data_IF_689916144221
#
_entry.id   IF_689916144221
#
_cell.length_a   1.000
_cell.length_b   1.000
_cell.length_c   1.000
_cell.angle_alpha   90.00
_cell.angle_beta   90.00
_cell.angle_gamma   90.00
#
_symmetry.space_group_name_H-M   'P 1'
#
loop_
_entity.id
_entity.type
_entity.pdbx_description
1 polymer ?
#
# COMPACT_ATOMS: atom_id res chain seq x y z
N UNK A 1 -19.32 -31.08 13.24
CA UNK A 1 -20.70 -29.96 12.40
C UNK A 1 -20.79 -30.56 11.12
N UNK A 2 -22.18 -30.20 11.35
CA UNK A 2 -23.38 -30.50 9.90
C UNK A 2 -22.82 -29.68 8.27
N UNK A 3 -22.82 -30.26 6.91
CA UNK A 3 -22.29 -29.46 6.26
C UNK A 3 -23.05 -28.00 5.85
N UNK A 4 -24.66 -27.76 6.93
CA UNK A 4 -25.01 -27.09 6.81
C UNK A 4 -24.59 -25.51 7.53
N UNK A 5 -23.83 -25.93 8.91
CA UNK A 5 -23.80 -25.03 9.85
C UNK A 5 -21.92 -24.64 9.20
N UNK A 6 -21.34 -25.38 8.12
CA UNK A 6 -20.18 -25.01 7.70
C UNK A 6 -20.17 -24.14 6.54
N UNK A 7 -21.61 -24.04 5.83
CA UNK A 7 -21.38 -23.28 4.63
C UNK A 7 -21.87 -21.74 5.46
N UNK A 8 -22.55 -21.69 6.34
CA UNK A 8 -22.76 -20.93 7.10
C UNK A 8 -21.87 -20.30 7.76
N UNK A 9 -20.83 -20.89 8.31
CA UNK A 9 -19.42 -20.33 8.24
C UNK A 9 -18.88 -20.12 7.59
N UNK A 10 -18.83 -20.36 6.06
CA UNK A 10 -18.08 -20.16 5.00
C UNK A 10 -18.75 -18.43 4.50
N UNK A 11 -19.91 -18.71 4.46
CA UNK A 11 -20.58 -17.66 3.76
C UNK A 11 -20.46 -16.47 5.11
N UNK A 12 -20.49 -16.87 6.46
CA UNK A 12 -19.84 -15.00 7.46
C UNK A 12 -18.55 -15.10 7.51
N UNK A 13 -17.31 -15.97 7.31
CA UNK A 13 -16.34 -15.65 7.01
C UNK A 13 -16.03 -14.54 5.79
N UNK A 14 -16.33 -14.88 4.44
CA UNK A 14 -17.07 -13.93 3.35
C UNK A 14 -17.44 -12.41 3.32
N UNK A 15 -18.53 -12.52 4.22
CA UNK A 15 -19.12 -11.43 4.59
C UNK A 15 -18.14 -10.02 5.53
N UNK A 16 -17.46 -11.04 6.43
CA UNK A 16 -16.40 -9.97 7.00
C UNK A 16 -15.28 -9.86 6.35
N UNK A 17 -14.49 -10.95 5.52
CA UNK A 17 -13.41 -10.70 4.34
C UNK A 17 -14.09 -9.69 3.38
N UNK A 18 -15.50 -9.19 2.70
CA UNK A 18 -15.84 -7.92 2.47
C UNK A 18 -15.57 -6.77 3.13
N UNK A 19 -16.33 -6.77 4.11
CA UNK A 19 -16.28 -5.65 4.77
C UNK A 19 -14.83 -4.90 5.26
N UNK A 20 -13.88 -5.91 5.71
CA UNK A 20 -12.19 -5.49 5.56
C UNK A 20 -11.92 -4.87 4.32
N UNK A 21 -12.21 -5.88 2.76
CA UNK A 21 -11.97 -5.00 1.86
C UNK A 21 -12.58 -3.58 1.56
N UNK A 22 -13.96 -3.44 2.05
CA UNK A 22 -14.37 -2.43 1.91
C UNK A 22 -13.77 -1.18 2.30
N UNK A 23 -13.40 -1.11 3.68
CA UNK A 23 -12.55 -0.73 4.55
C UNK A 23 -11.25 -0.32 3.94
N UNK A 24 -10.04 -1.61 3.56
CA UNK A 24 -9.40 -1.34 2.29
C UNK A 24 -9.15 -0.96 1.67
N UNK A 25 -10.21 -0.72 1.13
CA UNK A 25 -10.64 0.34 -0.10
C UNK A 25 -10.51 1.78 -0.02
N UNK A 26 -11.59 2.18 0.63
CA UNK A 26 -11.84 3.40 1.94
C UNK A 26 -10.52 4.31 1.98
N UNK A 27 -9.31 3.00 3.07
CA UNK A 27 -8.40 3.63 3.44
C UNK A 27 -7.38 3.96 2.04
N UNK A 28 -6.79 2.97 1.11
CA UNK A 28 -6.30 3.24 -0.04
C UNK A 28 -7.04 4.48 -0.64
N UNK A 29 -8.27 5.07 -0.91
CA UNK A 29 -8.52 6.25 -1.40
C UNK A 29 -8.14 7.53 -0.65
N UNK A 30 -8.38 7.01 0.45
CA UNK A 30 -7.91 8.35 1.40
C UNK A 30 -6.58 8.67 1.47
N UNK A 31 -4.98 7.77 1.20
CA UNK A 31 -4.02 7.73 1.20
C UNK A 31 -3.43 8.96 0.35
N UNK A 32 -4.01 9.30 -0.91
CA UNK A 32 -3.83 10.41 -1.84
C UNK A 32 -3.73 11.70 -1.03
N UNK A 33 -4.50 11.78 0.29
CA UNK A 33 -5.22 13.01 1.09
C UNK A 33 -3.81 12.89 1.97
N UNK A 34 -3.60 11.95 2.82
CA UNK A 34 -2.44 11.99 3.67
C UNK A 34 -1.22 12.68 3.02
N UNK A 35 -0.51 11.84 1.66
CA UNK A 35 0.38 12.27 1.31
C UNK A 35 0.58 13.64 0.87
N UNK A 36 -0.38 14.60 0.93
CA UNK A 36 -0.56 15.92 0.65
C UNK A 36 -0.55 16.83 1.80
N UNK A 37 -0.87 15.81 3.02
CA UNK A 37 -0.69 16.68 4.55
C UNK A 37 0.54 16.72 4.64
N UNK A 38 1.63 16.42 4.45
CA UNK A 38 3.21 16.63 4.70
C UNK A 38 3.06 15.65 5.98
N UNK A 39 2.03 15.64 6.91
CA UNK A 39 2.00 14.83 8.58
C UNK A 39 2.65 13.02 8.33
N UNK A 40 3.59 12.66 8.11
CA UNK A 40 4.55 11.48 8.10
C UNK A 40 3.68 10.55 9.45
N UNK A 41 3.70 11.04 10.50
CA UNK A 41 3.10 10.52 11.93
C UNK A 41 1.63 9.76 11.21
N UNK A 42 1.10 11.13 10.79
CA UNK A 42 -0.55 10.63 9.92
C UNK A 42 -0.51 8.95 8.72
N UNK A 43 0.48 9.74 8.23
CA UNK A 43 0.88 8.62 7.34
C UNK A 43 1.10 7.48 7.70
N UNK A 44 2.03 7.00 8.32
CA UNK A 44 2.93 6.00 8.91
C UNK A 44 1.70 5.20 10.06
N UNK A 45 0.36 5.81 10.33
CA UNK A 45 -0.66 5.60 11.60
C UNK A 45 -1.80 4.90 10.54
N UNK A 46 -1.57 5.38 9.48
CA UNK A 46 -2.69 5.07 8.48
C UNK A 46 -2.43 3.37 7.79
N UNK A 47 -0.86 3.31 7.31
CA UNK A 47 -0.43 2.22 6.96
C UNK A 47 -0.39 0.76 8.04
N UNK A 48 -0.39 1.67 9.27
CA UNK A 48 -0.67 0.08 10.51
C UNK A 48 -1.56 -0.51 10.49
N UNK A 49 -2.41 0.59 10.02
CA UNK A 49 -3.84 0.00 10.48
C UNK A 49 -4.69 -0.73 9.12
N UNK A 50 -4.10 -0.37 7.89
CA UNK A 50 -4.06 -1.09 6.53
C UNK A 50 -3.37 -2.23 6.65
N UNK A 51 -2.29 -2.70 7.40
CA UNK A 51 -1.45 -3.66 7.85
C UNK A 51 -2.19 -4.96 8.98
N UNK A 52 -3.10 -4.28 9.94
CA UNK A 52 -3.59 -4.80 10.38
C UNK A 52 -4.99 -5.68 9.90
N UNK A 53 -5.67 -4.64 8.78
CA UNK A 53 -6.51 -5.20 8.33
C UNK A 53 -6.64 -6.40 7.38
N UNK A 54 -5.20 -6.09 6.98
CA UNK A 54 -4.15 -7.38 5.74
C UNK A 54 -4.18 -8.61 6.98
N UNK A 55 -3.70 -8.40 7.90
CA UNK A 55 -3.39 -9.49 8.66
C UNK A 55 -5.04 -9.98 8.91
N UNK A 56 -5.57 -9.28 9.35
CA UNK A 56 -7.29 -10.37 9.60
C UNK A 56 -7.77 -11.02 8.58
N UNK A 57 -7.64 -10.53 7.09
CA UNK A 57 -7.91 -10.98 6.20
C UNK A 57 -7.62 -12.66 5.64
N UNK A 58 -5.45 -12.64 6.00
CA UNK A 58 -4.82 -13.38 5.69
C UNK A 58 -5.71 -14.78 6.90
N UNK A 59 -6.23 -14.21 8.19
CA UNK A 59 -6.85 -15.37 9.06
C UNK A 59 -8.11 -15.70 8.46
N UNK A 60 -8.98 -15.09 7.84
CA UNK A 60 -10.16 -15.48 7.14
C UNK A 60 -9.66 -16.12 6.13
N UNK A 61 -8.52 -16.10 5.41
CA UNK A 61 -8.34 -16.86 4.07
C UNK A 61 -8.24 -18.28 4.36
N UNK A 62 -7.29 -18.30 5.86
CA UNK A 62 -6.79 -19.97 6.23
C UNK A 62 -8.04 -20.16 6.61
N UNK A 63 -8.89 -19.82 7.79
CA UNK A 63 -10.05 -20.50 8.36
C UNK A 63 -10.83 -20.83 6.80
N UNK A 64 -11.41 -19.94 5.97
CA UNK A 64 -11.92 -20.45 4.95
C UNK A 64 -11.73 -21.60 3.98
N UNK A 65 -9.97 -21.72 4.09
CA UNK A 65 -9.72 -22.86 3.07
C UNK A 65 -9.57 -24.32 3.58
N UNK A 66 -9.77 -24.11 4.74
CA UNK A 66 -9.53 -25.32 5.86
C UNK A 66 -11.06 -25.89 5.81
N UNK A 67 -12.42 -24.80 6.40
CA UNK A 67 -13.82 -25.41 6.21
C UNK A 67 -14.07 -25.53 4.94
N UNK A 68 -13.37 -25.30 3.82
CA UNK A 68 -13.77 -25.20 2.55
C UNK A 68 -13.64 -26.94 1.93
N UNK A 69 -11.86 -27.30 2.41
CA UNK A 69 -11.57 -28.63 1.92
C UNK A 69 -12.73 -29.15 2.64
N UNK A 70 -13.15 -29.49 4.31
CA UNK A 70 -13.63 -30.33 5.15
C UNK A 70 -14.90 -30.41 4.40
N UNK A 71 -15.82 -29.37 3.90
CA UNK A 71 -16.87 -29.29 2.92
C UNK A 71 -16.91 -30.59 1.86
N UNK A 72 -15.98 -29.93 1.32
CA UNK A 72 -15.62 -31.12 0.08
C UNK A 72 -15.40 -32.54 -0.05
N UNK A 73 -14.41 -32.87 1.53
CA UNK A 73 -13.89 -34.33 1.39
C UNK A 73 -15.61 -34.56 1.97
N UNK A 74 -16.39 -34.05 3.03
CA UNK A 74 -17.71 -34.10 3.30
C UNK A 74 -18.51 -34.72 2.78
N UNK A 75 -18.62 -33.81 1.47
CA UNK A 75 -19.35 -34.31 -0.07
C UNK A 75 -19.17 -35.30 -0.50
N UNK A 76 -17.87 -36.00 -0.52
CA UNK A 76 -16.96 -36.85 -1.38
C UNK A 76 -16.73 -36.26 -3.02
N UNK A 77 -16.29 -34.24 -3.18
CA UNK A 77 -16.89 -34.02 -4.35
C UNK A 77 -15.18 -32.91 -4.28
N UNK A 78 -14.48 -33.34 -5.67
CA UNK A 78 -13.53 -32.39 -5.76
C UNK A 78 -13.35 -30.75 -5.96
N UNK A 79 -14.60 -30.51 -6.56
CA UNK A 79 -15.02 -29.07 -6.25
C UNK A 79 -16.34 -28.93 -5.89
N UNK A 80 -17.11 -27.25 -5.34
CA UNK A 80 -18.36 -27.57 -5.33
C UNK A 80 -18.87 -27.19 -6.34
N UNK A 81 -18.48 -27.23 -7.54
CA UNK A 81 -19.28 -26.81 -8.91
C UNK A 81 -20.05 -28.19 -9.10
N UNK A 82 -19.52 -29.61 -8.91
CA UNK A 82 -19.72 -30.49 -8.87
C UNK A 82 -21.03 -30.90 -7.75
N UNK A 83 -21.26 -30.22 -6.57
CA UNK A 83 -22.26 -30.33 -5.82
C UNK A 83 -23.95 -30.21 -6.40
N UNK A 84 -24.86 -30.99 -5.39
CA UNK A 84 -26.24 -30.04 -6.03
C UNK A 84 -27.18 -29.14 -5.36
N UNK A 85 -27.18 -28.28 -6.06
CA UNK A 85 -27.63 -27.03 -5.71
C UNK A 85 -28.86 -27.04 -5.00
N UNK A 86 -30.06 -28.46 -5.68
CA UNK A 86 -31.08 -28.38 -4.76
C UNK A 86 -31.17 -29.05 -3.65
N UNK A 87 -29.86 -29.78 -3.17
CA UNK A 87 -29.71 -30.25 -1.68
C UNK A 87 -29.18 -29.44 -1.12
N UNK A 88 -28.15 -28.48 -1.83
CA UNK A 88 -27.44 -27.57 -0.97
C UNK A 88 -27.75 -26.01 -1.53
N UNK A 89 -28.75 -25.29 -1.10
CA UNK A 89 -29.28 -24.27 -1.55
C UNK A 89 -28.17 -22.99 -1.47
N UNK A 90 -27.30 -23.07 -0.08
CA UNK A 90 -26.23 -22.10 0.40
C UNK A 90 -25.28 -21.68 -0.72
N UNK A 91 -25.13 -22.83 -1.43
CA UNK A 91 -23.87 -23.07 -2.42
C UNK A 91 -24.03 -21.82 -3.48
N UNK A 92 -25.38 -21.33 -3.77
CA UNK A 92 -25.30 -20.56 -4.55
C UNK A 92 -25.14 -19.15 -4.23
N UNK A 93 -25.75 -19.11 -2.94
CA UNK A 93 -24.96 -17.79 -2.22
C UNK A 93 -23.14 -17.71 -1.85
N UNK A 94 -23.00 -18.81 -1.42
CA UNK A 94 -21.31 -18.97 -1.59
C UNK A 94 -20.97 -19.06 -2.64
N UNK A 95 -21.10 -19.16 -3.93
CA UNK A 95 -20.81 -18.55 -4.97
C UNK A 95 -20.84 -16.50 -5.33
N UNK A 96 -21.79 -16.86 -5.50
CA UNK A 96 -21.98 -15.14 -5.51
C UNK A 96 -21.06 -14.48 -4.43
N UNK A 97 -21.01 -15.01 -3.44
CA UNK A 97 -20.12 -13.84 -2.38
C UNK A 97 -18.87 -14.56 -2.38
N UNK A 98 -18.16 -15.76 -3.18
CA UNK A 98 -16.38 -15.54 -3.71
C UNK A 98 -16.17 -14.90 -4.81
N UNK A 99 -17.80 -14.69 -5.72
CA UNK A 99 -17.11 -13.82 -7.02
C UNK A 99 -17.17 -12.27 -6.47
N UNK A 100 -18.24 -11.76 -5.42
CA UNK A 100 -18.13 -10.58 -5.17
C UNK A 100 -16.79 -10.24 -4.44
N UNK A 101 -16.49 -10.99 -3.58
CA UNK A 101 -14.74 -10.72 -3.20
C UNK A 101 -14.16 -10.81 -4.34
N UNK A 102 -14.06 -11.63 -4.69
CA UNK A 102 -13.23 -11.82 -6.08
C UNK A 102 -12.67 -10.15 -7.12
N UNK A 103 -14.14 -9.75 -7.17
CA UNK A 103 -14.22 -8.25 -8.47
C UNK A 103 -13.72 -7.23 -7.05
N UNK A 104 -13.73 -7.20 -5.69
CA UNK A 104 -13.40 -6.31 -4.86
C UNK A 104 -11.90 -6.39 -5.14
N UNK A 105 -11.40 -7.54 -4.51
CA UNK A 105 -9.60 -7.79 -5.08
C UNK A 105 -9.56 -7.10 -6.35
N UNK A 106 -9.82 -7.55 -7.32
CA UNK A 106 -8.86 -6.51 -8.99
C UNK A 106 -9.08 -5.22 -8.39
N UNK A 107 -10.48 -4.82 -7.88
CA UNK A 107 -10.76 -2.88 -7.86
C UNK A 107 -9.20 -2.64 -7.15
N UNK A 108 -9.71 -3.53 -6.04
CA UNK A 108 -8.18 -2.59 -4.71
C UNK A 108 -6.64 -3.23 -5.15
N UNK A 109 -6.47 -3.78 -6.21
CA UNK A 109 -5.25 -4.37 -6.75
C UNK A 109 -4.87 -2.78 -7.95
N UNK A 110 -5.72 -2.48 -8.75
CA UNK A 110 -5.71 -1.41 -9.46
C UNK A 110 -5.86 -0.34 -9.02
N UNK A 111 -6.24 -0.11 -7.77
CA UNK A 111 -6.00 1.41 -7.32
C UNK A 111 -4.82 1.61 -6.07
N UNK A 112 -4.40 0.44 -5.95
CA UNK A 112 -3.00 0.00 -5.36
C UNK A 112 -2.32 0.30 -6.59
N UNK A 113 -2.41 -0.14 -7.57
CA UNK A 113 -1.08 0.22 -8.56
C UNK A 113 -1.35 1.74 -8.98
N UNK A 114 -2.52 2.05 -9.06
CA UNK A 114 -2.44 4.01 -9.69
C UNK A 114 -1.62 4.48 -8.32
N UNK A 115 -1.89 4.58 -6.90
CA UNK A 115 -1.46 4.76 -5.99
C UNK A 115 0.05 4.70 -5.26
N UNK A 116 0.57 3.51 -5.90
CA UNK A 116 2.17 3.14 -5.75
C UNK A 116 3.19 3.96 -6.90
N UNK A 117 2.10 3.95 -7.97
CA UNK A 117 2.47 4.97 -9.27
C UNK A 117 2.64 6.36 -8.80
N UNK A 118 1.71 6.91 -8.14
CA UNK A 118 2.07 8.82 -7.90
C UNK A 118 2.98 8.73 -6.42
N UNK A 119 2.64 7.70 -5.83
CA UNK A 119 3.41 7.61 -4.54
C UNK A 119 5.67 7.92 -5.21
N UNK A 120 5.80 7.15 -6.29
CA UNK A 120 6.78 6.40 -6.57
C UNK A 120 7.38 8.12 -7.64
N UNK A 121 6.31 8.89 -8.44
CA UNK A 121 6.61 9.95 -8.92
C UNK A 121 7.07 10.84 -8.50
N UNK A 122 6.07 11.49 -6.85
CA UNK A 122 6.61 12.31 -6.08
C UNK A 122 7.75 12.08 -5.04
N UNK A 123 8.12 11.06 -4.94
CA UNK A 123 9.89 10.98 -4.44
C UNK A 123 10.22 10.77 -5.48
N UNK A 124 10.40 10.75 -6.76
CA UNK A 124 11.17 10.71 -7.40
C UNK A 124 11.81 12.38 -8.13
N UNK A 125 10.60 13.15 -7.86
CA UNK A 125 10.27 15.05 -7.51
C UNK A 125 10.99 15.20 -6.63
N UNK A 126 11.22 14.95 -5.08
CA UNK A 126 11.24 15.26 -4.04
C UNK A 126 12.83 15.26 -4.32
N UNK A 127 13.51 14.05 -4.99
CA UNK A 127 14.93 13.64 -4.73
C UNK A 127 15.60 14.51 -6.33
N UNK A 128 14.78 14.82 -7.34
CA UNK A 128 15.18 16.13 -7.79
C UNK A 128 15.50 17.41 -7.19
N UNK A 129 14.62 18.07 -6.50
CA UNK A 129 14.66 18.92 -5.95
C UNK A 129 15.90 19.12 -5.06
N UNK A 130 16.24 17.91 -4.15
CA UNK A 130 17.17 17.91 -3.11
C UNK A 130 18.61 17.57 -3.89
N UNK A 131 18.31 17.13 -5.38
CA UNK A 131 20.06 17.03 -5.83
C UNK A 131 20.64 18.28 -6.19
N UNK A 132 19.09 19.71 -7.24
CA UNK A 132 19.17 20.56 -7.18
C UNK A 132 19.76 21.09 -6.49
N UNK A 133 19.42 21.52 -5.17
CA UNK A 133 19.42 22.42 -3.65
C UNK A 133 21.23 21.58 -2.95
N UNK A 134 21.53 20.63 -3.54
CA UNK A 134 22.74 20.45 -2.89
C UNK A 134 23.77 20.75 -4.27
N UNK A 135 23.55 20.93 -5.77
CA UNK A 135 23.83 21.70 -6.98
C UNK A 135 24.43 22.86 -6.59
N UNK A 136 23.11 23.44 -6.34
CA UNK A 136 22.84 24.89 -5.83
C UNK A 136 24.35 25.15 -5.00
N UNK A 137 23.68 24.60 -3.34
CA UNK A 137 24.75 24.57 -2.31
C UNK A 137 26.34 24.51 -2.45
N UNK A 138 26.02 23.67 -3.22
CA UNK A 138 27.60 23.58 -4.00
C UNK A 138 28.56 24.64 -5.06
N UNK A 139 27.40 25.11 -5.77
CA UNK A 139 27.98 26.09 -6.18
C UNK A 139 28.26 27.40 -5.99
N UNK A 140 27.31 27.52 -4.47
CA UNK A 140 27.53 28.72 -3.39
C UNK A 140 28.70 28.85 -2.53
N UNK A 141 28.89 27.54 -2.06
CA UNK A 141 30.40 26.91 -1.49
C UNK A 141 31.61 27.57 -2.49
N UNK A 142 31.45 27.30 -3.80
CA UNK A 142 32.55 27.37 -4.69
C UNK A 142 32.63 28.75 -4.91
N UNK A 143 31.74 29.29 -5.25
CA UNK A 143 31.92 30.84 -5.25
C UNK A 143 32.39 31.75 -4.12
N UNK A 144 32.00 31.45 -2.99
CA UNK A 144 32.67 31.81 -1.77
C UNK A 144 33.75 31.82 -1.47
N UNK A 145 34.35 30.52 -2.24
CA UNK A 145 35.70 30.16 -1.91
C UNK A 145 36.48 30.81 -2.91
N UNK A 146 35.91 30.93 -4.31
CA UNK A 146 36.69 31.68 -5.47
C UNK A 146 36.45 33.65 -5.16
N UNK A 147 35.69 33.64 -4.63
CA UNK A 147 35.65 35.15 -4.00
C UNK A 147 36.77 35.44 -2.81
N UNK A 148 36.78 34.37 -1.83
CA UNK A 148 37.68 34.67 -0.61
C UNK A 148 39.13 34.71 -0.77
N UNK A 149 39.31 33.52 -1.80
CA UNK A 149 41.02 33.33 -2.61
C UNK A 149 41.14 34.07 -3.30
N UNK A 150 40.61 35.42 -4.03
CA UNK A 150 40.91 36.67 -4.80
C UNK A 150 41.42 37.64 -3.76
N UNK A 151 40.86 37.35 -2.65
CA UNK A 151 40.97 38.84 -1.10
C UNK A 151 42.20 38.13 -0.78
N UNK A 152 42.94 37.19 -0.72
CA UNK A 152 43.94 36.63 -0.25
C UNK A 152 45.33 36.59 -0.85
N UNK A 153 45.37 36.81 -2.47
CA UNK A 153 46.36 37.87 -2.92
C UNK A 153 46.31 38.88 -3.47
N UNK A 154 45.58 39.94 -2.42
CA UNK A 154 46.25 41.49 -1.79
C UNK A 154 47.13 41.42 -1.14
N UNK A 155 48.17 40.79 -0.94
CA UNK A 155 49.67 40.94 -0.16
C UNK A 155 50.22 42.46 -1.05
N UNK A 156 49.86 43.36 -0.06
CA UNK A 156 50.12 44.87 0.05
C UNK A 156 51.54 44.90 -0.89
N UNK A 157 51.49 45.41 -2.01
CA UNK A 157 52.88 46.02 -2.52
C UNK A 157 53.42 47.45 -1.96
N UNK A 158 54.22 47.22 -0.76
CA UNK A 158 55.24 48.11 -0.34
C UNK A 158 55.79 49.05 -1.48
N UNK A 159 55.65 50.02 -1.87
CA UNK A 159 56.57 50.62 -2.60
C UNK A 159 57.31 51.29 -1.58
N UNK A 160 58.76 50.82 -1.47
CA UNK A 160 59.85 51.69 -0.54
C UNK A 160 60.60 52.37 -1.48
N UNK A 161 60.25 54.12 -1.56
CA UNK A 161 60.76 54.97 -2.09
C UNK A 161 61.82 55.56 -1.41
N UNK A 162 63.39 55.50 -1.25
CA UNK A 162 64.18 55.94 -0.59
C UNK A 162 64.98 57.04 -1.92
N UNK A 163 64.80 58.08 -0.96
CA UNK A 163 65.81 59.05 -1.42
C UNK A 163 67.06 59.51 -0.89
#
# INVERSE_FOLDING_TARGET
MSIESIMARLIELLDKKAALMERLYWMTLEQKSFIKSESIDSFMNEMKKRQLAMDEIDQIDSEFYKLYIDVKTSMGIASLEYADIQKYPQLETLQQKVQSVMEMTRKLQELDEENKSEVSEKLEKVKEDMKQLQAQKSAASKISKGYASKYNHAQGVFIDNKK
#
